data_IF_914950888960
#
_entry.id   IF_914950888960
#
_cell.length_a   1.000
_cell.length_b   1.000
_cell.length_c   1.000
_cell.angle_alpha   90.00
_cell.angle_beta   90.00
_cell.angle_gamma   90.00
#
_symmetry.space_group_name_H-M   'P 1'
#
loop_
_entity.id
_entity.type
_entity.pdbx_description
1 polymer ?
#
# COMPACT_ATOMS: atom_id res chain seq x y z
N UNK A 1 -14.62 34.53 -15.79
CA UNK A 1 -13.43 33.10 -16.24
C UNK A 1 -13.30 32.46 -14.86
N UNK A 2 -13.72 30.92 -14.78
CA UNK A 2 -13.61 29.96 -14.06
C UNK A 2 -12.05 29.71 -13.93
N UNK A 3 -11.28 29.87 -12.50
CA UNK A 3 -9.80 29.70 -12.51
C UNK A 3 -10.28 28.33 -12.38
N UNK A 4 -9.09 27.56 -13.66
CA UNK A 4 -8.95 26.17 -13.75
C UNK A 4 -8.01 25.96 -12.54
N UNK A 5 -8.64 25.13 -11.70
CA UNK A 5 -8.00 24.56 -9.97
C UNK A 5 -6.59 23.56 -10.79
N UNK A 6 -5.66 23.85 -10.81
CA UNK A 6 -4.73 22.62 -11.27
C UNK A 6 -4.90 21.42 -10.47
N UNK A 7 -4.71 20.37 -11.07
CA UNK A 7 -5.79 18.81 -10.51
C UNK A 7 -4.01 18.76 -10.29
N UNK A 8 -3.33 18.12 -9.43
CA UNK A 8 -2.22 17.20 -8.67
C UNK A 8 -2.13 16.09 -8.23
N UNK A 9 -1.37 15.04 -8.62
CA UNK A 9 -1.50 13.83 -7.93
C UNK A 9 -1.18 13.65 -6.84
N UNK A 10 -1.84 13.25 -6.04
CA UNK A 10 -1.45 12.72 -4.56
C UNK A 10 -0.31 11.81 -4.29
N UNK A 11 0.76 12.32 -3.27
CA UNK A 11 2.08 11.42 -3.62
C UNK A 11 2.00 10.79 -2.05
N UNK A 12 1.54 11.55 -1.46
CA UNK A 12 1.31 11.46 0.61
C UNK A 12 0.38 10.53 0.76
N UNK A 13 0.11 9.14 1.35
CA UNK A 13 -1.27 8.74 1.78
C UNK A 13 -0.91 8.21 3.30
N UNK A 14 -1.96 8.53 4.29
CA UNK A 14 -1.87 8.24 5.71
C UNK A 14 -2.96 7.61 5.52
N UNK A 15 -3.48 6.20 5.99
CA UNK A 15 -4.07 5.24 5.98
C UNK A 15 -4.45 4.35 7.25
N UNK A 16 -5.43 4.23 7.62
CA UNK A 16 -5.71 3.18 8.48
C UNK A 16 -6.72 2.74 8.18
N UNK A 17 -7.08 1.21 9.32
CA UNK A 17 -8.70 0.51 9.29
C UNK A 17 -8.23 -1.00 10.03
N UNK A 18 -8.69 -1.31 10.50
CA UNK A 18 -9.00 -1.99 11.76
C UNK A 18 -7.72 -2.21 12.55
N UNK A 19 -6.78 -2.65 12.65
CA UNK A 19 -5.39 -2.72 13.33
C UNK A 19 -4.15 -2.00 12.54
N UNK A 20 -4.32 -2.13 11.66
CA UNK A 20 -3.55 -1.50 10.45
C UNK A 20 -2.94 -0.04 10.05
N UNK A 21 -2.09 0.76 10.49
CA UNK A 21 -1.77 1.80 9.97
C UNK A 21 -0.62 1.57 8.60
N UNK A 22 -0.94 2.40 7.52
CA UNK A 22 -0.10 2.66 6.34
C UNK A 22 0.22 4.12 6.25
N UNK A 23 1.05 4.34 6.02
CA UNK A 23 1.99 5.37 5.09
C UNK A 23 2.66 5.27 3.94
N UNK A 24 2.18 5.94 3.02
CA UNK A 24 2.69 5.20 1.39
C UNK A 24 3.52 6.70 1.25
N UNK A 25 4.28 6.73 0.81
CA UNK A 25 4.77 8.45 -0.14
C UNK A 25 5.50 7.94 -1.22
N UNK A 26 5.36 8.49 -1.73
CA UNK A 26 6.42 8.90 -3.44
C UNK A 26 7.08 10.14 -4.19
N UNK A 27 7.91 9.64 -4.54
CA UNK A 27 8.66 11.15 -5.40
C UNK A 27 9.65 10.60 -6.26
N UNK A 28 9.80 11.90 -6.99
CA UNK A 28 10.99 11.83 -8.14
C UNK A 28 12.13 11.41 -7.77
N UNK A 29 12.10 12.52 -6.29
CA UNK A 29 14.14 12.54 -5.73
C UNK A 29 14.06 11.81 -4.59
N UNK A 30 13.04 11.07 -3.56
CA UNK A 30 13.10 10.22 -2.52
C UNK A 30 12.95 8.72 -2.67
N UNK A 31 12.20 8.45 -4.32
CA UNK A 31 11.59 7.08 -4.46
C UNK A 31 10.36 7.35 -3.82
N UNK A 32 9.92 5.59 -3.89
CA UNK A 32 8.47 5.12 -2.37
C UNK A 32 9.10 4.61 -1.26
N UNK A 33 8.05 5.06 -0.60
CA UNK A 33 8.64 4.75 0.83
C UNK A 33 7.04 4.01 1.39
N UNK A 34 7.05 2.77 1.95
CA UNK A 34 5.79 2.34 2.43
C UNK A 34 6.40 2.34 4.15
N UNK A 35 5.71 2.49 5.15
CA UNK A 35 5.78 2.12 6.92
C UNK A 35 4.10 1.55 7.03
N UNK A 36 4.42 0.64 7.24
CA UNK A 36 3.57 -0.24 8.10
C UNK A 36 3.45 -0.82 9.08
N UNK A 37 2.22 -0.64 10.15
CA UNK A 37 2.32 -0.82 11.70
C UNK A 37 1.15 -1.35 11.90
N UNK A 38 0.88 -2.58 12.37
CA UNK A 38 -0.16 -2.94 13.07
C UNK A 38 0.19 -4.01 14.33
N UNK A 39 -0.49 -4.41 15.30
CA UNK A 39 -0.24 -4.81 16.68
C UNK A 39 1.20 -6.18 17.03
N UNK A 40 1.02 -6.38 16.01
CA UNK A 40 2.85 -7.03 16.40
C UNK A 40 3.50 -6.45 15.28
N UNK A 41 3.72 -5.62 14.53
CA UNK A 41 4.50 -5.41 13.41
C UNK A 41 4.76 -3.96 13.64
N UNK A 42 6.06 -3.50 13.25
CA UNK A 42 6.21 -1.91 13.04
C UNK A 42 7.53 -2.02 11.66
N UNK A 43 6.90 -2.02 11.10
CA UNK A 43 7.85 -1.70 9.47
C UNK A 43 8.23 -0.73 8.73
N UNK A 44 9.01 0.27 8.27
CA UNK A 44 9.78 0.86 7.37
C UNK A 44 9.99 0.01 5.97
N UNK A 45 9.71 -0.09 5.12
CA UNK A 45 9.97 -0.69 3.47
C UNK A 45 10.43 0.67 2.63
N UNK A 46 11.67 0.51 2.02
CA UNK A 46 12.47 1.27 1.01
C UNK A 46 12.04 1.04 -0.37
N UNK A 47 11.99 1.90 -1.28
CA UNK A 47 12.19 1.37 -2.64
C UNK A 47 12.12 0.46 -3.28
N UNK A 48 13.54 -0.51 -2.90
CA UNK A 48 13.66 -1.56 -3.52
C UNK A 48 13.48 -2.81 -2.58
N UNK A 49 12.07 -2.90 -1.44
CA UNK A 49 11.42 -3.56 -0.80
C UNK A 49 10.25 -3.45 -1.31
N UNK A 50 9.71 -2.14 -1.87
CA UNK A 50 8.77 -2.50 -2.80
C UNK A 50 8.47 -2.67 -4.17
N UNK A 51 7.09 -4.39 -4.45
CA UNK A 51 6.59 -4.45 -5.70
C UNK A 51 5.54 -3.25 -6.10
N UNK A 52 5.80 -2.35 -6.65
CA UNK A 52 4.61 -1.76 -7.51
C UNK A 52 4.36 -1.69 -9.06
N UNK A 53 2.82 -2.46 -9.07
CA UNK A 53 2.48 -2.87 -10.87
C UNK A 53 0.99 -1.61 -11.03
N UNK A 54 1.19 -1.14 -12.26
CA UNK A 54 0.23 -0.38 -12.69
C UNK A 54 -0.82 -1.40 -13.36
N UNK A 55 -2.05 -1.04 -12.92
CA UNK A 55 -3.44 -2.11 -13.24
C UNK A 55 -4.83 -0.91 -13.34
N UNK A 56 -5.89 -1.10 -14.14
CA UNK A 56 -6.53 -1.02 -14.10
C UNK A 56 -8.09 -0.48 -12.66
N UNK A 57 -6.87 -0.97 -11.71
CA UNK A 57 -7.83 -0.49 -10.56
C UNK A 57 -6.18 0.88 -9.58
N UNK A 58 -5.41 1.39 -10.41
CA UNK A 58 -4.50 1.93 -10.21
C UNK A 58 -3.09 1.13 -9.62
N UNK A 59 -2.80 1.85 -8.78
CA UNK A 59 -1.51 1.10 -8.26
C UNK A 59 -1.94 -0.02 -7.38
N UNK A 60 -0.93 -1.19 -7.50
CA UNK A 60 -0.78 -2.45 -6.53
C UNK A 60 0.44 -2.24 -5.79
N UNK A 61 0.90 -1.53 -4.43
CA UNK A 61 2.02 -1.76 -3.91
C UNK A 61 2.08 -2.60 -2.68
N UNK A 62 3.27 -3.72 -3.17
CA UNK A 62 3.56 -4.27 -2.07
C UNK A 62 4.39 -5.14 -1.58
N UNK A 63 4.28 -5.53 -0.42
CA UNK A 63 5.69 -5.69 0.60
C UNK A 63 5.64 -7.04 1.09
N UNK A 64 6.80 -7.40 1.70
CA UNK A 64 7.28 -8.45 2.05
C UNK A 64 6.98 -8.47 3.66
N UNK A 65 6.08 -8.61 4.51
CA UNK A 65 5.58 -8.47 5.90
C UNK A 65 6.74 -9.78 6.87
N UNK A 66 6.90 -10.95 6.26
CA UNK A 66 7.61 -11.92 7.00
C UNK A 66 7.69 -12.86 5.46
N UNK A 67 9.31 -13.70 5.70
CA UNK A 67 9.14 -14.77 5.42
C UNK A 67 9.89 -15.78 5.95
N UNK A 68 9.47 -16.88 6.40
CA UNK A 68 9.95 -18.27 7.20
C UNK A 68 9.86 -19.44 6.09
N UNK A 69 10.97 -19.89 5.57
CA UNK A 69 11.35 -21.14 4.76
C UNK A 69 10.59 -22.15 5.24
N UNK A 70 10.09 -22.85 4.72
CA UNK A 70 9.26 -24.18 4.89
C UNK A 70 8.04 -24.06 5.71
N UNK A 71 7.44 -22.46 5.87
CA UNK A 71 6.60 -22.23 6.84
C UNK A 71 5.45 -21.78 5.92
N UNK A 72 5.47 -20.12 5.69
CA UNK A 72 5.25 -19.33 4.80
C UNK A 72 5.76 -18.06 4.55
N UNK A 73 5.20 -17.46 3.59
CA UNK A 73 5.51 -15.78 3.09
C UNK A 73 4.43 -15.17 3.01
N UNK A 74 4.30 -13.97 3.88
CA UNK A 74 3.27 -13.19 4.36
C UNK A 74 3.49 -12.04 3.48
N UNK A 75 2.43 -11.50 2.80
CA UNK A 75 2.90 -10.12 2.00
C UNK A 75 1.75 -8.68 2.28
N UNK A 76 1.92 -7.98 2.09
CA UNK A 76 0.55 -6.91 2.43
C UNK A 76 0.56 -6.24 1.00
N UNK A 77 -0.51 -5.63 0.53
CA UNK A 77 -0.96 -5.10 -0.85
C UNK A 77 -1.88 -4.32 -0.63
N UNK A 78 -0.81 -2.76 -0.76
CA UNK A 78 -2.19 -1.49 -0.79
C UNK A 78 -2.64 -1.40 -2.06
N UNK A 79 -3.56 -1.51 -2.71
CA UNK A 79 -4.62 -0.76 -3.87
C UNK A 79 -4.92 0.49 -3.57
N UNK A 80 -4.04 1.17 -4.43
CA UNK A 80 -4.70 2.51 -4.46
C UNK A 80 -4.42 3.52 -5.78
N UNK A 81 -6.07 3.75 -6.02
CA UNK A 81 -6.30 4.33 -7.20
C UNK A 81 -5.72 5.95 -7.84
N UNK A 82 -5.80 6.17 -8.61
CA UNK A 82 -5.26 7.84 -8.99
C UNK A 82 -6.12 8.65 -8.43
N UNK A 83 -5.55 9.47 -7.47
CA UNK A 83 -6.50 10.48 -6.66
C UNK A 83 -5.44 11.86 -7.36
N UNK A 84 -6.49 12.47 -7.80
CA UNK A 84 -5.97 14.31 -7.52
C UNK A 84 -6.58 15.27 -6.25
N UNK A 85 -5.85 16.20 -6.66
CA UNK A 85 -5.87 17.05 -5.15
C UNK A 85 -5.77 18.32 -6.47
N UNK A 86 -6.67 19.62 -5.26
CA UNK A 86 -6.56 20.91 -6.06
C UNK A 86 -6.12 22.07 -5.23
N UNK A 87 -5.04 21.55 -4.29
CA UNK A 87 -4.19 22.33 -3.73
C UNK A 87 -3.16 21.40 -3.03
N UNK A 88 -1.55 21.75 -2.73
CA UNK A 88 -0.37 20.92 -2.16
C UNK A 88 -1.19 21.51 -0.54
N UNK A 89 -0.47 19.62 0.18
CA UNK A 89 -1.08 20.15 1.65
C UNK A 89 -2.54 19.56 1.61
N UNK A 90 -3.07 20.24 1.13
CA UNK A 90 -4.84 20.05 1.45
C UNK A 90 -5.00 18.63 1.24
N UNK A 91 -5.52 17.81 2.67
CA UNK A 91 -5.70 16.54 2.95
C UNK A 91 -7.03 16.54 2.08
N UNK A 92 -7.29 15.52 1.04
CA UNK A 92 -8.52 14.91 0.39
C UNK A 92 -8.82 13.51 1.27
N UNK A 93 -9.81 12.85 1.97
CA UNK A 93 -10.50 11.70 2.36
C UNK A 93 -10.76 10.76 1.58
N UNK A 94 -10.19 9.75 1.41
CA UNK A 94 -9.78 8.69 0.85
C UNK A 94 -10.40 7.35 1.18
N UNK A 95 -11.20 6.76 0.97
CA UNK A 95 -11.26 4.99 1.37
C UNK A 95 -10.54 3.99 0.25
N UNK A 96 -9.71 2.99 0.35
CA UNK A 96 -8.63 2.13 -0.21
C UNK A 96 -8.96 0.50 0.55
N UNK A 97 -8.29 -0.23 -0.43
CA UNK A 97 -8.23 -1.43 0.50
C UNK A 97 -6.96 -1.85 0.40
N UNK A 98 -6.86 -2.55 1.41
CA UNK A 98 -5.22 -3.22 1.92
C UNK A 98 -5.46 -4.24 1.73
N UNK A 99 -4.90 -5.57 1.73
CA UNK A 99 -4.61 -7.04 1.16
C UNK A 99 -3.69 -7.63 1.87
N UNK A 100 -3.84 -8.49 2.83
CA UNK A 100 -2.71 -9.33 3.56
C UNK A 100 -3.06 -10.56 2.95
N UNK A 101 -1.96 -11.29 2.14
CA UNK A 101 -1.70 -12.37 1.29
C UNK A 101 -0.55 -13.40 2.12
N UNK A 102 -0.93 -14.68 2.38
CA UNK A 102 -0.27 -15.68 3.11
C UNK A 102 -0.12 -16.41 2.31
N UNK A 103 1.04 -17.15 1.67
CA UNK A 103 1.35 -17.91 0.71
C UNK A 103 2.19 -19.24 1.34
N UNK A 104 1.43 -20.49 2.26
CA UNK A 104 1.91 -21.52 2.72
C UNK A 104 3.17 -22.07 1.74
N UNK A 105 4.40 -22.15 2.57
CA UNK A 105 5.79 -23.10 1.88
C UNK A 105 5.75 -24.53 2.08
N UNK A 106 6.13 -25.20 1.66
CA UNK A 106 6.82 -26.60 1.82
C UNK A 106 7.42 -26.98 0.39
N UNK A 107 8.32 -27.61 1.44
CA UNK A 107 9.99 -28.40 0.52
C UNK A 107 8.89 -29.42 -0.36
N UNK A 108 7.38 -30.03 -0.01
CA UNK A 108 6.79 -31.27 -0.93
C UNK A 108 6.55 -30.60 -1.87
N UNK A 109 6.61 -29.05 -2.32
CA UNK A 109 5.31 -28.80 -2.91
C UNK A 109 4.03 -28.62 -2.35
N UNK A 110 3.31 -27.31 -3.76
CA UNK A 110 2.16 -27.07 -2.50
C UNK A 110 1.21 -28.44 -3.20
N UNK A 111 0.40 -28.80 -2.06
CA UNK A 111 -1.09 -29.57 -2.13
C UNK A 111 -2.01 -29.10 -2.93
N UNK A 112 -2.52 -29.96 -3.25
CA UNK A 112 -4.37 -29.42 -4.07
C UNK A 112 -4.99 -28.40 -3.09
N UNK A 113 -5.66 -27.42 -3.73
CA UNK A 113 -6.36 -26.47 -3.15
C UNK A 113 -6.09 -25.19 -3.40
N UNK A 114 -6.36 -24.14 -2.71
CA UNK A 114 -5.84 -22.57 -2.61
C UNK A 114 -4.58 -22.75 -2.10
N UNK A 115 -3.35 -22.27 -2.63
CA UNK A 115 -2.53 -22.09 -2.02
C UNK A 115 -2.07 -20.39 -1.84
N UNK A 116 -2.80 -19.49 -1.85
CA UNK A 116 -2.86 -18.20 -1.30
C UNK A 116 -4.57 -18.02 -1.00
N UNK A 117 -4.26 -17.37 0.51
CA UNK A 117 -5.06 -16.74 1.49
C UNK A 117 -4.84 -15.67 1.88
N UNK A 118 -6.59 -15.00 1.51
CA UNK A 118 -6.59 -13.72 1.60
C UNK A 118 -7.45 -13.06 2.50
N UNK A 119 -6.65 -12.05 3.29
CA UNK A 119 -7.85 -11.19 4.49
C UNK A 119 -7.47 -9.41 3.79
N UNK A 120 -8.51 -8.87 3.77
CA UNK A 120 -9.11 -7.51 3.09
C UNK A 120 -9.45 -7.32 4.77
N UNK A 121 -9.07 -5.86 4.44
CA UNK A 121 -9.11 -4.36 5.21
C UNK A 121 -9.60 -3.56 4.43
N UNK A 122 -10.33 -2.45 4.76
CA UNK A 122 -11.10 -1.17 4.19
C UNK A 122 -9.77 0.11 5.37
N UNK A 123 -9.10 0.89 4.66
CA UNK A 123 -8.08 1.68 4.91
C UNK A 123 -8.66 2.56 4.37
N UNK A 124 -8.85 3.94 5.30
CA UNK A 124 -9.62 5.64 5.60
C UNK A 124 -8.80 6.30 5.89
N UNK A 125 -8.42 7.25 5.14
CA UNK A 125 -7.71 8.38 5.48
C UNK A 125 -7.52 9.50 4.60
N UNK A 126 -6.06 10.35 4.94
CA UNK A 126 -6.13 10.88 3.85
C UNK A 126 -4.72 10.74 2.42
N UNK A 127 -5.13 11.95 1.49
CA UNK A 127 -4.41 11.92 0.40
C UNK A 127 -3.88 13.34 0.17
N UNK A 128 -2.65 13.42 -0.15
CA UNK A 128 -2.47 14.67 -0.04
C UNK A 128 -0.65 14.99 -1.29
N UNK A 129 -0.77 15.90 -2.11
CA UNK A 129 0.14 16.53 -2.73
C UNK A 129 1.63 17.27 -1.99
N UNK A 130 2.29 16.07 -1.24
CA UNK A 130 3.26 16.65 -0.43
C UNK A 130 4.75 16.87 -1.05
N UNK A 131 5.24 17.91 -0.82
CA UNK A 131 6.69 18.30 -1.31
C UNK A 131 7.78 17.46 -0.67
N UNK A 132 8.50 16.78 -1.29
CA UNK A 132 9.59 15.98 -1.16
C UNK A 132 11.00 16.03 -1.79
#
# INVERSE_FOLDING_TARGET
>A
MQELSEEIPANLFSLRGDSINVEYATGTLTGSSLIYHDDQLDRSFGNDELTVEDTSLGQLITVTLSQIPDLEVVTFTLVLPSITVTEHNAPLDVEVAGITATHPTTIAGPGPGQQTFYSLVTLIGTAEAAVF
#
